data_IF_462606584317
#
_entry.id   IF_462606584317
#
_cell.length_a   1.000
_cell.length_b   1.000
_cell.length_c   1.000
_cell.angle_alpha   90.00
_cell.angle_beta   90.00
_cell.angle_gamma   90.00
#
_symmetry.space_group_name_H-M   'P 1'
#
loop_
_entity.id
_entity.type
_entity.pdbx_description
1 polymer ?
#
# COMPACT_ATOMS: atom_id res chain seq x y z
N UNK A 1 19.84 5.19 -10.90
CA UNK A 1 19.32 4.03 -9.59
C UNK A 1 17.95 4.65 -9.49
N UNK A 2 17.42 3.65 -9.04
CA UNK A 2 15.90 3.61 -8.79
C UNK A 2 15.76 4.41 -7.38
N UNK A 3 14.66 5.18 -7.38
CA UNK A 3 14.21 5.86 -5.81
C UNK A 3 13.36 4.86 -5.09
N UNK A 4 13.40 4.40 -3.97
CA UNK A 4 12.62 3.75 -3.49
C UNK A 4 11.51 4.72 -2.80
N UNK A 5 10.34 4.49 -3.06
CA UNK A 5 9.13 5.48 -2.43
C UNK A 5 9.25 5.58 -0.77
N UNK A 6 9.27 6.14 -0.17
CA UNK A 6 9.25 7.21 1.39
C UNK A 6 7.85 7.50 1.72
N UNK A 7 6.93 6.49 1.81
CA UNK A 7 5.70 6.73 2.83
C UNK A 7 5.46 7.43 3.93
N UNK A 8 4.81 8.58 3.54
CA UNK A 8 4.56 9.42 5.00
C UNK A 8 3.54 8.90 5.94
N UNK A 9 4.12 8.66 7.06
CA UNK A 9 2.75 8.82 8.18
C UNK A 9 1.98 9.68 8.43
N UNK A 10 0.60 9.61 8.75
CA UNK A 10 -0.48 10.68 9.28
C UNK A 10 -1.02 9.91 10.11
N UNK A 11 -2.15 11.08 10.81
CA UNK A 11 -3.48 10.23 11.26
C UNK A 11 -4.63 10.06 10.54
N UNK A 12 -5.36 9.20 11.15
CA UNK A 12 -6.19 8.81 9.87
C UNK A 12 -7.66 9.89 10.41
N UNK A 13 -7.30 10.99 8.88
CA UNK A 13 -8.48 11.61 8.85
C UNK A 13 -9.75 11.29 8.24
N UNK A 14 -10.81 11.23 8.76
CA UNK A 14 -12.16 10.50 8.24
C UNK A 14 -13.08 11.88 7.55
N UNK A 15 -12.60 12.76 7.40
CA UNK A 15 -13.51 13.84 6.82
C UNK A 15 -12.69 13.89 5.44
N UNK A 16 -11.59 13.65 5.33
CA UNK A 16 -11.11 13.81 3.63
C UNK A 16 -11.08 12.33 3.10
N UNK A 17 -11.72 11.76 3.54
CA UNK A 17 -12.01 10.34 2.78
C UNK A 17 -12.93 10.63 1.08
N UNK A 18 -13.56 11.31 1.67
CA UNK A 18 -14.11 11.46 0.43
C UNK A 18 -13.36 12.46 -0.79
N UNK A 19 -12.47 13.13 -0.20
CA UNK A 19 -11.80 14.06 -1.94
C UNK A 19 -10.55 13.34 -1.95
N UNK A 20 -10.07 11.79 -1.36
CA UNK A 20 -8.94 12.04 -2.04
C UNK A 20 -8.84 10.81 -2.89
N UNK A 21 -8.00 11.29 -4.00
CA UNK A 21 -8.12 11.10 -5.77
C UNK A 21 -7.46 9.76 -5.43
N UNK A 22 -7.27 9.25 -6.32
CA UNK A 22 -5.73 8.18 -6.80
C UNK A 22 -6.67 6.62 -5.52
N UNK A 23 -5.73 6.28 -5.45
CA UNK A 23 -6.25 4.91 -4.57
C UNK A 23 -6.84 4.83 -3.12
N UNK A 24 -7.35 4.42 -2.42
CA UNK A 24 -7.96 4.69 -1.08
C UNK A 24 -7.32 2.34 -0.69
N UNK A 25 -6.48 1.97 0.00
CA UNK A 25 -6.34 1.23 0.47
C UNK A 25 -6.85 0.78 1.80
N UNK A 26 -8.00 -0.01 2.35
CA UNK A 26 -8.11 -0.24 3.55
C UNK A 26 -7.46 -1.52 4.58
N UNK A 27 -7.08 -1.57 5.45
CA UNK A 27 -6.64 -2.89 5.88
C UNK A 27 -8.10 -3.41 6.33
N UNK A 28 -8.63 -4.51 6.12
CA UNK A 28 -10.18 -5.58 6.63
C UNK A 28 -9.70 -6.75 7.05
N UNK A 29 -10.56 -6.75 7.87
CA UNK A 29 -10.74 -8.48 8.61
C UNK A 29 -12.14 -8.25 8.96
N UNK A 30 -12.72 -9.67 9.23
CA UNK A 30 -13.98 -10.13 9.31
C UNK A 30 -14.80 -9.67 8.11
N UNK A 31 -16.26 -10.39 8.36
CA UNK A 31 -17.13 -9.89 7.63
C UNK A 31 -17.93 -8.34 7.14
N UNK A 32 -17.73 -7.39 7.72
CA UNK A 32 -18.21 -6.74 8.22
C UNK A 32 -17.26 -5.29 8.33
N UNK A 33 -17.77 -3.94 7.53
CA UNK A 33 -16.87 -2.30 8.45
C UNK A 33 -16.74 -2.50 9.63
N UNK A 34 -15.49 -2.98 10.52
CA UNK A 34 -15.62 -2.22 11.78
C UNK A 34 -15.13 -1.35 12.39
N UNK A 35 -13.91 -0.87 11.69
CA UNK A 35 -13.21 0.24 12.21
C UNK A 35 -14.06 1.75 11.74
N UNK A 36 -13.56 3.10 12.65
CA UNK A 36 -14.61 4.20 11.99
C UNK A 36 -13.93 4.46 10.57
N UNK A 37 -13.05 4.27 9.90
CA UNK A 37 -12.70 5.05 8.62
C UNK A 37 -13.65 3.48 7.50
N UNK A 38 -13.73 2.21 7.73
CA UNK A 38 -14.05 1.55 7.05
C UNK A 38 -15.76 1.71 7.27
N UNK A 39 -16.21 1.94 8.09
CA UNK A 39 -17.93 2.50 8.35
C UNK A 39 -18.01 3.67 7.40
N UNK A 40 -17.17 4.74 7.71
CA UNK A 40 -17.17 6.28 6.93
C UNK A 40 -16.71 5.77 5.50
N UNK A 41 -15.92 4.97 4.66
CA UNK A 41 -16.19 4.75 2.98
C UNK A 41 -17.43 3.79 3.01
N UNK A 42 -17.94 2.93 3.92
CA UNK A 42 -18.76 2.17 3.65
C UNK A 42 -20.23 3.09 3.44
N UNK A 43 -20.72 4.24 4.12
CA UNK A 43 -21.34 5.02 3.66
C UNK A 43 -21.51 6.04 2.78
N UNK A 44 -20.32 6.34 2.46
CA UNK A 44 -19.72 7.29 1.43
C UNK A 44 -20.29 6.25 0.17
N UNK A 45 -20.20 4.55 -0.05
CA UNK A 45 -20.06 4.06 -0.59
C UNK A 45 -21.32 3.64 -1.34
N UNK A 46 -22.65 3.92 -0.08
CA UNK A 46 -24.10 3.33 -0.09
C UNK A 46 -23.83 1.92 0.37
N UNK A 47 -22.99 1.34 1.30
CA UNK A 47 -22.98 -0.47 1.54
C UNK A 47 -22.03 -1.29 0.85
N UNK A 48 -21.56 -0.22 -0.54
CA UNK A 48 -20.30 -1.29 -1.28
C UNK A 48 -19.50 -2.22 -0.37
N UNK A 49 -18.99 -1.39 0.38
CA UNK A 49 -17.57 -2.36 1.42
C UNK A 49 -18.67 -3.36 2.20
N UNK A 50 -19.80 -3.78 2.72
CA UNK A 50 -20.43 -4.44 3.46
C UNK A 50 -20.95 -5.44 2.74
N UNK A 51 -21.82 -4.83 1.90
CA UNK A 51 -22.08 -5.69 0.65
C UNK A 51 -20.39 -6.86 0.14
N UNK A 52 -19.24 -6.26 -0.10
CA UNK A 52 -18.16 -6.70 -0.65
C UNK A 52 -17.42 -7.67 0.43
N UNK A 53 -17.37 -7.03 1.83
CA UNK A 53 -17.19 -8.58 2.60
C UNK A 53 -17.47 -9.09 3.30
N UNK A 54 -19.14 -9.33 2.99
CA UNK A 54 -20.51 -10.26 3.34
C UNK A 54 -20.10 -11.24 2.05
N UNK A 55 -19.66 -11.13 0.66
CA UNK A 55 -18.89 -12.09 -0.42
C UNK A 55 -18.33 -13.25 -0.25
N UNK A 56 -18.70 -14.03 -1.21
CA UNK A 56 -17.71 -15.22 -1.14
C UNK A 56 -16.51 -15.19 -1.72
N UNK A 57 -16.26 -14.17 -2.24
CA UNK A 57 -15.01 -13.82 -3.01
C UNK A 57 -14.22 -13.29 -1.76
N UNK A 58 -14.94 -12.57 -0.91
CA UNK A 58 -13.61 -11.76 -0.28
C UNK A 58 -13.50 -12.78 1.43
N UNK A 59 -14.38 -14.42 1.33
CA UNK A 59 -14.39 -15.07 2.62
C UNK A 59 -13.30 -15.67 2.08
N UNK A 60 -12.76 -16.43 0.47
CA UNK A 60 -12.32 -17.27 0.41
C UNK A 60 -10.64 -16.37 -0.38
N UNK A 61 -10.82 -15.08 0.17
CA UNK A 61 -9.31 -14.05 -0.15
C UNK A 61 -8.45 -14.49 1.08
N UNK A 62 -7.11 -14.98 0.41
CA UNK A 62 -6.21 -15.26 1.68
C UNK A 62 -5.86 -14.19 2.41
N UNK A 63 -4.84 -14.28 3.70
CA UNK A 63 -4.61 -12.97 4.04
C UNK A 63 -3.28 -12.03 3.36
N UNK A 64 -3.44 -11.10 2.96
CA UNK A 64 -2.50 -10.37 2.49
C UNK A 64 -3.01 -9.88 0.72
N UNK A 65 -4.17 -10.69 0.65
CA UNK A 65 -4.65 -10.80 -1.18
C UNK A 65 -6.01 -9.34 -0.61
N UNK A 66 -5.84 -8.80 -1.62
CA UNK A 66 -7.00 -7.65 -2.11
C UNK A 66 -8.12 -8.14 -3.04
N UNK A 67 -9.06 -6.99 -3.03
CA UNK A 67 -10.35 -6.71 -3.85
C UNK A 67 -10.37 -5.06 -4.06
N UNK A 68 -10.84 -5.29 -5.35
CA UNK A 68 -10.51 -3.85 -5.73
C UNK A 68 -12.38 -3.48 -6.14
N UNK A 69 -12.82 -1.93 -5.49
CA UNK A 69 -14.10 -1.19 -5.91
C UNK A 69 -13.47 -0.32 -7.03
N UNK A 70 -13.96 -0.39 -7.95
CA UNK A 70 -13.26 0.12 -9.23
C UNK A 70 -14.29 1.42 -9.47
N UNK A 71 -14.04 2.96 -9.45
CA UNK A 71 -14.44 3.88 -9.47
C UNK A 71 -15.61 4.00 -8.47
N UNK A 72 -15.53 4.24 -7.25
CA UNK A 72 -16.40 3.48 -6.07
C UNK A 72 -17.39 5.00 -6.13
N UNK A 73 -18.78 5.07 -6.24
CA UNK A 73 -19.75 6.17 -6.12
C UNK A 73 -19.95 6.59 -4.45
N UNK A 74 -19.48 8.42 -4.65
CA UNK A 74 -18.97 9.12 -3.31
C UNK A 74 -18.20 9.09 -2.92
N UNK A 75 -16.91 8.36 -3.72
CA UNK A 75 -15.84 8.79 -3.42
C UNK A 75 -14.59 9.32 -4.56
N UNK A 76 -14.14 10.31 -4.29
CA UNK A 76 -12.78 11.08 -5.45
C UNK A 76 -12.12 9.84 -6.08
N UNK A 77 -11.77 8.84 -5.12
CA UNK A 77 -10.25 7.84 -5.41
C UNK A 77 -11.25 6.88 -6.37
N UNK A 78 -10.27 6.63 -7.75
CA UNK A 78 -10.37 5.83 -8.48
C UNK A 78 -10.65 4.34 -8.23
N UNK A 79 -10.06 4.14 -6.56
CA UNK A 79 -10.08 2.64 -6.49
C UNK A 79 -10.08 2.72 -4.95
N UNK A 80 -10.75 2.05 -4.55
CA UNK A 80 -11.20 1.67 -3.17
C UNK A 80 -10.83 0.13 -3.03
N UNK A 81 -9.82 -0.07 -2.55
CA UNK A 81 -8.70 -1.39 -1.92
C UNK A 81 -9.01 -1.62 -1.45
N UNK A 82 -9.81 -2.98 -1.00
CA UNK A 82 -9.97 -3.88 0.13
C UNK A 82 -8.55 -4.64 0.58
N UNK A 83 -7.74 -4.89 1.66
CA UNK A 83 -6.91 -5.36 1.62
C UNK A 83 -7.08 -6.36 3.13
N UNK A 84 -7.30 -8.04 3.03
CA UNK A 84 -7.40 -8.77 4.08
C UNK A 84 -6.12 -8.80 4.56
N UNK A 85 -6.58 -8.11 6.17
CA UNK A 85 -5.30 -8.40 6.96
C UNK A 85 -5.34 -8.75 8.13
N UNK A 86 -5.73 -9.67 8.69
CA UNK A 86 -6.32 -9.77 10.25
C UNK A 86 -5.58 -9.05 11.39
N UNK A 87 -5.74 -8.80 12.22
CA UNK A 87 -5.27 -7.68 13.24
C UNK A 87 -3.94 -8.82 13.78
N UNK A 88 -4.14 -10.32 13.88
CA UNK A 88 -3.23 -11.11 14.59
C UNK A 88 -2.09 -11.58 13.30
N UNK A 89 -2.52 -11.06 12.10
CA UNK A 89 -1.24 -11.25 11.50
C UNK A 89 -0.03 -11.32 11.37
N UNK A 90 0.96 -12.34 11.07
CA UNK A 90 2.66 -12.41 11.29
C UNK A 90 3.03 -11.30 10.24
N UNK A 91 4.24 -11.21 10.66
CA UNK A 91 5.17 -10.21 9.98
C UNK A 91 4.89 -10.25 8.36
N UNK A 92 5.23 -11.79 8.07
CA UNK A 92 5.05 -12.07 6.18
C UNK A 92 3.97 -11.78 5.80
N UNK A 93 2.98 -11.87 6.22
CA UNK A 93 1.61 -11.73 5.78
C UNK A 93 1.28 -9.86 5.80
N UNK A 94 1.87 -9.25 7.05
CA UNK A 94 1.80 -8.02 6.34
C UNK A 94 2.56 -7.37 5.49
N UNK A 95 3.83 -7.92 5.26
CA UNK A 95 4.50 -7.22 4.28
C UNK A 95 3.88 -7.64 2.79
N UNK A 96 3.35 -9.23 2.85
CA UNK A 96 2.46 -9.69 1.18
C UNK A 96 1.21 -8.61 1.62
N UNK A 97 0.66 -8.22 2.51
CA UNK A 97 -0.52 -7.23 2.31
C UNK A 97 0.10 -5.71 1.30
N UNK A 98 1.11 -5.29 2.41
CA UNK A 98 2.17 -4.37 1.50
C UNK A 98 2.41 -4.24 -0.13
N UNK A 99 2.99 -5.66 -0.09
CA UNK A 99 3.34 -5.87 -1.65
C UNK A 99 2.24 -6.00 -2.24
N UNK A 100 0.90 -6.47 -1.92
CA UNK A 100 -0.26 -6.30 -2.73
C UNK A 100 -0.84 -4.92 -3.40
N UNK A 101 -0.63 -4.02 -2.16
CA UNK A 101 -1.05 -2.75 -2.45
C UNK A 101 0.54 -1.97 -3.26
N UNK A 102 1.88 -2.29 -3.47
CA UNK A 102 2.24 -1.83 -3.89
C UNK A 102 2.79 -2.18 -5.59
N UNK A 103 1.95 -3.24 -5.36
CA UNK A 103 1.89 -3.63 -6.65
C UNK A 103 0.91 -3.20 -7.59
N UNK A 104 -0.20 -2.21 -7.32
CA UNK A 104 -1.01 -1.27 -7.48
C UNK A 104 -0.74 -0.03 -7.50
N UNK A 105 0.25 0.65 -7.02
CA UNK A 105 0.31 2.02 -6.96
C UNK A 105 0.27 2.76 -8.21
N UNK A 106 0.50 4.20 -8.70
CA UNK A 106 0.15 4.59 -9.51
C UNK A 106 0.26 6.31 -9.24
N UNK A 107 0.04 6.76 -10.54
CA UNK A 107 0.78 8.29 -10.63
C UNK A 107 -0.51 9.49 -9.56
N UNK A 108 -1.13 8.65 -9.73
CA UNK A 108 -2.61 9.71 -8.78
C UNK A 108 -2.27 9.67 -6.79
N UNK A 109 -1.39 8.46 -6.47
CA UNK A 109 -1.13 8.63 -5.29
C UNK A 109 -2.27 7.48 -4.62
N UNK A 110 -1.63 7.22 -3.31
CA UNK A 110 -2.21 6.19 -2.62
C UNK A 110 -2.18 6.23 -0.86
N UNK A 111 -3.18 6.84 -0.44
CA UNK A 111 -3.68 6.36 0.75
C UNK A 111 -3.85 4.92 1.42
N UNK A 112 -3.29 4.25 1.97
CA UNK A 112 -3.30 2.99 2.88
C UNK A 112 -3.57 3.56 4.09
N UNK A 113 -5.26 3.06 4.91
CA UNK A 113 -5.93 3.09 5.88
C UNK A 113 -4.85 1.96 6.54
N UNK A 114 -4.41 1.56 7.37
CA UNK A 114 -3.81 1.23 8.50
C UNK A 114 -4.71 0.76 9.96
N UNK A 115 -5.09 2.48 10.21
CA UNK A 115 -5.88 2.73 11.50
C UNK A 115 -4.88 2.17 13.13
N UNK A 116 -5.21 1.21 13.54
CA UNK A 116 -4.41 0.68 14.97
C UNK A 116 -3.76 -0.60 14.87
N UNK A 117 -3.40 -1.09 13.02
CA UNK A 117 -3.02 -2.17 12.89
C UNK A 117 -1.66 -2.33 13.48
N UNK A 118 -0.93 -3.00 14.43
CA UNK A 118 0.25 -3.25 14.91
C UNK A 118 1.35 -3.18 13.79
N UNK A 119 0.91 -3.98 12.43
CA UNK A 119 2.24 -3.95 11.46
C UNK A 119 2.19 -2.75 10.85
N UNK A 120 1.56 -1.58 10.76
CA UNK A 120 1.69 -0.86 9.66
C UNK A 120 3.25 -0.77 9.40
N UNK A 121 3.76 -0.55 9.80
CA UNK A 121 5.12 -0.51 9.35
C UNK A 121 5.52 -1.57 8.31
N UNK A 122 5.58 -2.58 8.70
CA UNK A 122 5.79 -3.91 7.82
C UNK A 122 4.62 -4.17 6.59
N UNK A 123 3.30 -3.39 6.61
CA UNK A 123 2.76 -3.43 5.25
C UNK A 123 3.26 -2.04 4.84
N UNK A 124 3.55 -0.90 5.29
CA UNK A 124 5.10 0.31 4.46
C UNK A 124 5.89 -0.37 4.10
N UNK A 125 6.77 -1.37 4.58
CA UNK A 125 8.23 -1.78 4.37
C UNK A 125 7.60 -2.67 2.92
N UNK A 126 6.90 -3.66 2.90
CA UNK A 126 6.54 -4.56 1.88
C UNK A 126 5.57 -3.79 0.62
N UNK A 127 5.32 -2.90 0.80
CA UNK A 127 5.05 -1.67 -0.41
C UNK A 127 6.46 -1.30 -1.28
N UNK A 128 6.86 -0.92 -0.16
CA UNK A 128 8.21 -0.12 -0.45
C UNK A 128 9.05 -0.73 -1.98
N UNK A 129 9.30 -2.12 -1.10
CA UNK A 129 10.21 -2.89 -1.23
C UNK A 129 9.69 -3.41 -3.06
N UNK A 130 8.06 -3.70 -2.89
CA UNK A 130 7.12 -4.06 -4.33
C UNK A 130 7.31 -2.76 -5.09
N UNK A 131 7.12 -1.88 -4.76
CA UNK A 131 7.88 -0.34 -5.70
C UNK A 131 9.04 -0.21 -6.47
N UNK A 132 9.85 -1.09 -6.44
CA UNK A 132 10.73 -1.35 -7.40
C UNK A 132 10.38 -1.45 -8.80
N UNK A 133 10.99 -0.60 -9.56
CA UNK A 133 11.36 -0.41 -11.35
C UNK A 133 12.75 -0.17 -11.27
N UNK A 134 12.81 -1.23 -12.59
CA UNK A 134 14.37 -1.00 -13.38
C UNK A 134 14.17 -0.61 -15.04
N UNK A 135 14.48 0.99 -15.23
CA UNK A 135 13.89 1.42 -15.87
C UNK A 135 14.97 1.94 -16.87
N UNK A 136 16.56 1.95 -16.32
CA UNK A 136 17.66 2.75 -16.95
C UNK A 136 18.00 2.36 -18.81
N UNK A 137 18.01 0.97 -18.71
CA UNK A 137 17.44 0.11 -19.88
C UNK A 137 16.52 0.07 -21.17
N UNK A 138 15.02 0.54 -20.44
CA UNK A 138 13.90 0.65 -21.29
C UNK A 138 13.58 1.81 -22.43
N UNK A 139 13.13 2.12 -23.50
CA UNK A 139 12.81 3.28 -24.13
C UNK A 139 11.02 3.66 -23.82
N UNK A 140 10.20 2.66 -23.15
CA UNK A 140 9.10 2.81 -22.54
C UNK A 140 8.96 3.85 -21.17
N UNK A 141 8.26 4.56 -21.32
CA UNK A 141 8.36 5.42 -20.49
C UNK A 141 8.03 4.83 -18.70
N UNK A 142 8.88 5.82 -18.20
CA UNK A 142 8.86 4.96 -16.59
C UNK A 142 7.67 5.34 -15.98
N UNK A 143 7.37 4.39 -15.02
CA UNK A 143 6.02 4.23 -14.16
C UNK A 143 6.07 5.29 -12.93
N UNK A 144 5.11 6.43 -13.36
CA UNK A 144 5.55 7.08 -12.39
C UNK A 144 4.74 6.70 -11.31
N UNK A 145 5.14 7.33 -9.77
CA UNK A 145 4.44 6.59 -8.38
C UNK A 145 4.18 8.07 -7.67
N UNK A 146 3.00 8.07 -7.35
CA UNK A 146 2.70 9.16 -6.90
C UNK A 146 2.58 8.80 -5.39
N UNK A 147 2.41 10.23 -4.25
CA UNK A 147 2.49 10.01 -3.05
C UNK A 147 1.68 8.83 -2.71
N UNK A 148 2.84 8.23 -1.41
CA UNK A 148 2.34 7.41 -0.87
C UNK A 148 2.31 7.74 1.03
N UNK A 149 0.64 7.54 1.19
CA UNK A 149 0.35 8.07 2.94
C UNK A 149 -0.23 6.88 3.46
N UNK A 150 0.45 6.98 4.46
CA UNK A 150 -0.01 5.31 5.49
C UNK A 150 -0.67 5.89 6.66
N UNK A 151 -2.41 5.99 6.73
CA UNK A 151 -2.96 6.50 8.08
C UNK A 151 -3.05 5.47 9.24
N UNK A 152 -2.28 6.30 10.28
CA UNK A 152 -2.29 5.21 11.16
C UNK A 152 -2.71 5.97 12.69
N UNK A 153 -2.92 5.23 13.90
CA UNK A 153 -3.39 5.85 15.38
C UNK A 153 -2.19 6.56 15.93
N UNK A 154 -1.04 6.29 15.58
CA UNK A 154 0.11 6.24 16.35
C UNK A 154 1.25 6.46 14.94
N UNK A 155 1.22 8.20 14.59
CA UNK A 155 1.86 8.32 13.00
C UNK A 155 3.56 7.58 13.55
N UNK A 156 3.96 8.53 14.54
CA UNK A 156 5.53 8.70 15.25
C UNK A 156 5.97 7.60 15.15
N UNK A 157 5.13 6.87 16.07
CA UNK A 157 5.48 5.23 16.40
C UNK A 157 5.83 4.66 15.56
N UNK A 158 5.09 4.72 14.12
CA UNK A 158 5.24 3.85 12.95
C UNK A 158 6.21 4.16 12.00
N UNK A 159 6.35 5.49 12.17
CA UNK A 159 7.41 6.28 10.86
C UNK A 159 8.84 6.27 11.85
N UNK A 160 9.54 6.13 13.14
CA UNK A 160 10.09 5.50 14.00
C UNK A 160 10.42 3.70 13.57
N UNK A 161 9.49 3.16 13.75
CA UNK A 161 9.82 1.71 13.41
C UNK A 161 9.96 1.70 11.65
N UNK A 162 9.26 2.38 10.89
CA UNK A 162 9.97 2.37 9.30
C UNK A 162 11.42 3.23 9.17
N UNK A 163 11.68 4.40 9.89
CA UNK A 163 12.85 4.49 9.70
C UNK A 163 14.06 3.44 9.31
N UNK A 164 14.12 1.89 10.53
CA UNK A 164 15.16 0.95 10.07
C UNK A 164 14.73 0.60 8.81
N UNK A 165 13.48 0.44 8.36
CA UNK A 165 13.25 -0.11 7.25
C UNK A 165 13.51 0.66 5.70
N UNK A 166 13.35 1.67 6.00
CA UNK A 166 13.29 2.78 4.67
C UNK A 166 14.93 2.40 4.84
N UNK A 167 16.16 2.15 4.88
CA UNK A 167 17.31 1.96 4.81
C UNK A 167 17.06 0.65 4.18
N UNK A 168 16.85 -0.52 4.98
CA UNK A 168 16.99 -1.53 4.26
C UNK A 168 16.21 -1.72 2.85
N UNK A 169 15.37 -0.77 2.67
CA UNK A 169 14.84 -0.69 1.38
C UNK A 169 15.62 -0.08 0.27
N UNK A 170 16.23 1.02 0.83
CA UNK A 170 17.28 1.29 -0.02
C UNK A 170 18.15 0.52 -0.69
N UNK A 171 19.14 0.03 0.85
CA UNK A 171 20.01 -0.82 0.36
C UNK A 171 19.78 -2.09 -0.48
N UNK A 172 18.03 -2.68 -0.58
CA UNK A 172 17.94 -3.98 -1.18
C UNK A 172 17.65 -3.08 -2.97
N UNK A 173 17.21 -1.91 -2.78
CA UNK A 173 16.91 -1.19 -4.07
C UNK A 173 18.43 -0.92 -5.01
N UNK A 174 19.22 -0.57 -4.30
CA UNK A 174 20.76 -0.27 -4.70
C UNK A 174 21.41 -1.78 -5.20
N UNK A 175 21.32 -2.73 -4.44
CA UNK A 175 21.64 -4.04 -4.96
C UNK A 175 21.20 -4.63 -6.30
N UNK A 176 19.86 -4.48 -6.45
CA UNK A 176 18.74 -4.96 -7.42
C UNK A 176 19.30 -4.24 -8.71
N UNK A 177 19.52 -2.70 -8.29
CA UNK A 177 19.95 -2.10 -9.51
C UNK A 177 21.68 -2.53 -9.81
N UNK A 178 22.51 -2.93 -9.31
CA UNK A 178 23.63 -3.40 -9.50
C UNK A 178 23.28 -5.17 -10.53
N UNK A 179 22.55 -5.65 -9.46
CA UNK A 179 22.11 -6.92 -10.48
C UNK A 179 21.47 -7.01 -11.46
N UNK A 180 20.77 -5.95 -12.01
CA UNK A 180 20.42 -6.02 -13.43
C UNK A 180 20.93 -5.09 -14.40
N UNK A 181 21.66 -4.47 -13.91
CA UNK A 181 22.86 -3.43 -14.86
C UNK A 181 23.91 -4.65 -15.52
N UNK A 182 23.50 -4.28 -17.08
CA UNK A 182 23.97 -5.68 -17.86
C UNK A 182 25.60 -5.38 -17.75
N UNK A 183 26.43 -6.23 -17.81
CA UNK A 183 27.71 -6.64 -18.39
C UNK A 183 28.53 -6.01 -18.92
N UNK A 184 28.18 -4.91 -19.89
CA UNK A 184 28.27 -4.27 -20.76
C UNK A 184 28.59 -2.77 -20.27
N UNK A 185 27.82 -2.57 -19.02
CA UNK A 185 27.88 -1.34 -18.24
C UNK A 185 28.74 -0.98 -17.38
N UNK A 186 28.41 -2.70 -16.18
CA UNK A 186 28.81 -2.36 -14.94
C UNK A 186 29.84 -3.18 -15.02
N UNK A 187 31.37 -3.16 -15.26
CA UNK A 187 32.17 -4.16 -14.97
C UNK A 187 33.07 -3.37 -13.72
N UNK A 188 34.55 -4.06 -13.36
CA UNK A 188 35.06 -3.66 -12.57
C UNK A 188 35.98 -2.60 -12.20
N UNK A 189 35.48 -1.60 -12.88
CA UNK A 189 36.21 -0.56 -12.68
C UNK A 189 34.90 0.75 -12.64
N UNK A 190 33.88 0.64 -13.14
CA UNK A 190 33.09 1.55 -12.73
C UNK A 190 32.34 1.58 -11.47
#
# INVERSE_FOLDING_TARGET
>A
MSNPVQPAFTLTSLEDLATKAGRIALLAEGDSPKTAAAKRLDRLTRGALTRLMASEAWTKAKTGDAIDLAWPGGLAAETLQIVRLPRRADQADARKAGGTIGRSLGKAGTLVIADAHPRAADVAFGLALRAYDFTAHKTAEAKETGPVTIAVSAPDSAAATYADYAALVEGVHFTRDLVNEPSNVLTTTE
#
